data_IF_910592280167
#
_entry.id   IF_910592280167
#
_cell.length_a   1.000
_cell.length_b   1.000
_cell.length_c   1.000
_cell.angle_alpha   90.00
_cell.angle_beta   90.00
_cell.angle_gamma   90.00
#
_symmetry.space_group_name_H-M   'P 1'
#
loop_
_entity.id
_entity.type
_entity.pdbx_description
1 polymer ?
#
# COMPACT_ATOMS: atom_id res chain seq x y z
N UNK A 1 64.43 -4.73 -28.45
CA UNK A 1 63.42 -4.60 -29.52
C UNK A 1 62.24 -4.20 -29.09
N UNK A 2 61.73 -2.74 -28.29
CA UNK A 2 61.09 -1.65 -30.12
C UNK A 2 59.88 -2.25 -30.21
N UNK A 3 59.05 -1.86 -29.75
CA UNK A 3 58.18 -0.30 -30.15
C UNK A 3 57.10 -0.23 -29.13
N UNK A 4 56.98 0.50 -28.04
CA UNK A 4 57.07 2.37 -28.07
C UNK A 4 55.35 2.69 -28.43
N UNK A 5 55.01 3.30 -27.39
CA UNK A 5 53.87 4.80 -27.30
C UNK A 5 53.37 5.28 -28.35
N UNK A 6 52.40 5.63 -28.78
CA UNK A 6 51.68 7.00 -28.71
C UNK A 6 50.54 6.36 -29.60
N UNK A 7 49.65 7.16 -28.60
CA UNK A 7 48.72 8.21 -28.19
C UNK A 7 48.47 8.84 -27.20
N UNK A 8 49.33 9.66 -26.56
CA UNK A 8 48.36 10.56 -25.32
C UNK A 8 47.80 12.39 -25.97
N UNK A 9 46.78 12.63 -25.52
CA UNK A 9 45.95 13.54 -25.64
C UNK A 9 45.06 13.49 -27.14
N UNK A 10 43.74 13.50 -27.06
CA UNK A 10 42.36 14.62 -25.92
C UNK A 10 41.12 14.19 -25.86
N UNK A 11 40.99 14.23 -24.72
CA UNK A 11 39.79 15.10 -23.66
C UNK A 11 39.86 14.74 -21.95
N UNK A 12 40.52 16.11 -21.55
CA UNK A 12 40.13 16.15 -20.32
C UNK A 12 38.53 16.85 -20.52
N UNK A 13 37.89 15.90 -20.49
CA UNK A 13 36.37 16.29 -20.25
C UNK A 13 35.91 15.90 -19.20
N UNK A 14 36.00 16.99 -17.77
CA UNK A 14 35.07 16.68 -16.64
C UNK A 14 34.08 15.73 -17.13
N UNK A 15 34.27 14.32 -16.18
CA UNK A 15 32.99 13.64 -15.71
C UNK A 15 32.75 14.62 -14.60
N UNK A 16 31.97 15.85 -14.51
CA UNK A 16 30.71 16.37 -13.85
C UNK A 16 30.14 15.15 -13.64
N UNK A 17 30.33 14.09 -12.83
CA UNK A 17 29.34 12.87 -12.37
C UNK A 17 28.30 13.91 -12.14
N UNK A 18 27.29 14.64 -12.88
CA UNK A 18 25.95 14.79 -12.72
C UNK A 18 25.48 13.63 -12.49
N UNK A 19 25.22 13.60 -11.28
CA UNK A 19 24.45 12.68 -10.37
C UNK A 19 23.03 12.86 -11.09
N UNK A 20 22.44 12.14 -12.29
CA UNK A 20 20.79 12.13 -12.83
C UNK A 20 20.38 11.50 -11.63
N UNK A 21 19.87 12.56 -10.62
CA UNK A 21 18.29 12.17 -9.70
C UNK A 21 17.68 11.84 -11.04
N UNK A 22 17.55 10.22 -11.20
CA UNK A 22 16.72 9.37 -11.47
C UNK A 22 15.23 9.37 -10.39
N UNK A 23 14.23 10.74 -10.67
CA UNK A 23 12.79 10.50 -10.07
C UNK A 23 12.72 9.02 -9.60
N UNK A 24 13.06 8.84 -8.70
CA UNK A 24 12.67 7.50 -7.68
C UNK A 24 11.12 8.04 -8.32
N UNK A 25 10.93 6.36 -8.88
CA UNK A 25 9.51 5.81 -8.88
C UNK A 25 9.02 5.82 -6.91
N UNK A 26 8.11 6.17 -6.72
CA UNK A 26 7.68 6.52 -5.38
C UNK A 26 7.52 4.58 -4.89
N UNK A 27 8.63 4.77 -3.92
CA UNK A 27 8.48 3.21 -3.25
C UNK A 27 7.64 3.22 -1.89
N UNK A 28 6.58 2.62 -1.93
CA UNK A 28 5.35 2.56 -0.80
C UNK A 28 5.97 2.06 0.34
N UNK A 29 5.97 2.99 1.17
CA UNK A 29 6.19 3.21 2.78
C UNK A 29 5.72 2.07 3.43
N UNK A 30 7.08 1.16 4.00
CA UNK A 30 6.69 -0.31 4.79
C UNK A 30 8.11 -1.24 3.76
N UNK A 31 7.92 -0.73 2.52
CA UNK A 31 8.75 -1.64 1.69
C UNK A 31 10.24 -2.42 2.41
N UNK A 32 10.18 -3.54 2.09
CA UNK A 32 11.33 -4.56 2.49
C UNK A 32 12.72 -4.08 1.41
N UNK A 33 13.44 -3.88 1.54
CA UNK A 33 14.81 -3.58 0.82
C UNK A 33 15.96 -4.81 0.60
N UNK A 34 15.99 -5.19 -0.62
CA UNK A 34 16.89 -6.15 -0.31
C UNK A 34 18.36 -5.56 -1.59
N UNK A 35 19.44 -6.11 -1.76
CA UNK A 35 20.96 -6.11 -2.69
C UNK A 35 20.36 -7.44 -4.05
N UNK A 36 21.04 -6.88 -4.42
CA UNK A 36 21.32 -7.87 -5.74
C UNK A 36 21.07 -9.72 -5.48
N UNK A 37 21.35 -9.62 -4.42
CA UNK A 37 21.83 -10.78 -3.61
C UNK A 37 21.11 -11.53 -3.35
N UNK A 38 19.86 -10.49 -2.79
CA UNK A 38 18.90 -10.39 -1.84
C UNK A 38 18.84 -10.60 -0.21
N UNK A 39 20.01 -9.98 -0.13
CA UNK A 39 19.85 -9.71 1.38
C UNK A 39 19.46 -8.80 1.68
N UNK A 40 19.01 -8.65 2.76
CA UNK A 40 18.47 -7.32 3.45
C UNK A 40 19.16 -6.09 3.45
N UNK A 41 18.98 -4.85 3.13
CA UNK A 41 19.43 -3.93 3.13
C UNK A 41 18.42 -2.68 4.02
N UNK A 42 19.20 -1.12 4.66
CA UNK A 42 18.51 -0.72 5.41
C UNK A 42 17.83 0.37 4.86
N UNK A 43 18.26 0.78 3.39
CA UNK A 43 17.15 1.69 2.47
C UNK A 43 17.58 1.64 1.28
N UNK A 44 16.79 2.42 0.35
CA UNK A 44 16.66 2.08 -0.95
C UNK A 44 17.65 2.57 -1.90
N UNK A 45 18.74 2.87 -1.28
CA UNK A 45 19.92 3.60 -2.03
C UNK A 45 20.46 2.31 -2.09
N UNK A 46 20.88 1.17 -1.31
CA UNK A 46 21.25 0.32 -1.24
C UNK A 46 20.84 -1.01 -1.83
N UNK A 47 19.86 -0.72 -2.54
CA UNK A 47 18.51 -1.88 -2.53
C UNK A 47 18.76 -2.41 -4.03
N UNK A 48 18.64 -2.83 -4.97
CA UNK A 48 18.66 -3.49 -6.04
C UNK A 48 17.02 -3.74 -6.29
N UNK A 49 16.35 -4.13 -5.26
CA UNK A 49 14.88 -4.57 -5.04
C UNK A 49 14.23 -4.29 -3.57
N UNK A 50 12.80 -3.88 -4.30
CA UNK A 50 12.02 -4.07 -3.41
C UNK A 50 10.98 -4.72 -2.95
N UNK A 51 10.11 -5.03 -1.74
CA UNK A 51 9.45 -6.11 -1.51
C UNK A 51 8.04 -5.33 -0.70
N UNK A 52 6.73 -5.38 -0.99
CA UNK A 52 5.76 -4.94 -0.37
C UNK A 52 5.00 -6.04 -0.22
N UNK A 53 4.15 -5.92 0.51
CA UNK A 53 3.46 -6.97 1.82
C UNK A 53 2.35 -6.98 1.47
N UNK A 54 0.98 -7.83 1.01
CA UNK A 54 -0.12 -7.78 1.20
C UNK A 54 -0.51 -9.20 1.56
N UNK A 55 -1.92 -8.97 0.71
CA UNK A 55 -2.89 -10.28 0.94
C UNK A 55 -4.11 -10.18 -0.30
N UNK A 56 -4.38 -11.54 -0.91
CA UNK A 56 -4.55 -11.75 -1.64
C UNK A 56 -6.47 -11.48 -1.34
N UNK A 57 -7.08 -11.56 -2.22
CA UNK A 57 -9.22 -11.55 -1.92
C UNK A 57 -9.43 -13.20 -1.57
N UNK A 58 -8.75 -14.08 -0.76
CA UNK A 58 -9.06 -15.11 0.05
C UNK A 58 -8.36 -15.08 1.46
N UNK A 59 -7.34 -13.82 1.69
CA UNK A 59 -6.82 -13.68 3.01
C UNK A 59 -5.49 -14.50 2.88
N UNK A 60 -4.70 -14.94 2.06
CA UNK A 60 -3.36 -15.50 1.84
C UNK A 60 -2.74 -14.51 2.05
N UNK A 61 -1.47 -15.06 2.38
CA UNK A 61 -0.37 -13.77 2.55
C UNK A 61 0.71 -13.88 1.21
N UNK A 62 0.68 -12.83 0.63
CA UNK A 62 1.26 -12.22 -0.80
C UNK A 62 2.21 -11.07 -0.39
N UNK A 63 3.43 -11.37 -1.13
CA UNK A 63 4.14 -10.51 -1.39
C UNK A 63 4.36 -10.16 -2.89
N UNK A 64 4.53 -8.68 -3.34
CA UNK A 64 5.24 -8.30 -4.70
C UNK A 64 6.54 -7.59 -4.50
N UNK A 65 7.58 -7.89 -5.13
CA UNK A 65 9.19 -8.11 -5.58
C UNK A 65 8.96 -6.79 -6.83
N UNK A 66 9.40 -6.06 -6.54
CA UNK A 66 9.84 -5.02 -7.67
C UNK A 66 11.20 -4.85 -7.71
N UNK A 67 12.04 -4.10 -8.88
CA UNK A 67 13.07 -3.71 -9.38
C UNK A 67 13.04 -2.29 -8.54
N UNK A 68 14.27 -2.11 -7.95
CA UNK A 68 14.49 -0.69 -7.11
C UNK A 68 13.74 0.70 -8.18
N UNK A 69 13.67 0.48 -9.51
CA UNK A 69 12.97 1.30 -10.31
C UNK A 69 11.75 1.34 -10.80
N UNK A 70 11.18 0.42 -9.80
CA UNK A 70 9.25 0.49 -9.46
C UNK A 70 8.86 -0.75 -10.14
N UNK A 71 9.80 -1.18 -11.20
CA UNK A 71 8.91 -1.96 -12.30
C UNK A 71 8.71 -3.99 -11.25
N UNK A 72 7.77 -4.32 -11.72
CA UNK A 72 7.07 -5.38 -11.17
C UNK A 72 8.48 -6.92 -11.34
N UNK A 73 8.58 -7.27 -10.24
CA UNK A 73 9.72 -8.50 -10.79
C UNK A 73 8.97 -10.34 -10.22
N UNK A 74 8.13 -9.79 -9.29
CA UNK A 74 7.48 -10.99 -8.83
C UNK A 74 5.98 -10.64 -7.66
N UNK A 75 5.27 -11.81 -8.06
CA UNK A 75 4.30 -11.85 -6.89
C UNK A 75 4.48 -12.93 -6.47
N UNK A 76 4.26 -13.33 -5.18
CA UNK A 76 4.28 -14.97 -4.54
C UNK A 76 3.83 -15.14 -2.87
N UNK A 77 3.36 -16.04 -2.74
CA UNK A 77 2.45 -16.59 -1.71
C UNK A 77 3.44 -16.82 -0.64
N UNK A 78 2.91 -16.91 0.29
CA UNK A 78 4.11 -17.25 1.64
C UNK A 78 3.55 -17.26 3.28
N UNK A 79 4.42 -18.30 3.46
CA UNK A 79 4.28 -18.47 4.87
C UNK A 79 4.54 -17.43 6.13
N UNK A 80 6.02 -17.68 6.04
CA UNK A 80 6.80 -16.21 6.69
C UNK A 80 8.26 -16.09 5.66
N UNK A 81 8.19 -14.76 5.97
CA UNK A 81 9.23 -13.90 5.28
C UNK A 81 10.58 -13.84 5.96
N UNK A 82 11.93 -13.89 5.86
CA UNK A 82 12.97 -13.26 5.90
C UNK A 82 13.88 -12.37 5.51
N UNK A 83 13.18 -11.44 6.54
CA UNK A 83 13.84 -9.54 6.03
C UNK A 83 15.42 -9.36 5.97
N UNK A 84 16.28 -10.23 6.08
CA UNK A 84 17.94 -10.57 6.26
C UNK A 84 18.40 -11.11 5.10
N UNK A 85 17.57 -12.34 4.59
CA UNK A 85 18.05 -13.20 3.61
C UNK A 85 16.78 -14.19 2.82
N UNK A 86 16.02 -13.39 1.80
CA UNK A 86 15.47 -13.92 1.39
C UNK A 86 15.21 -15.59 0.74
N UNK A 87 16.52 -16.11 0.47
CA UNK A 87 16.23 -17.71 0.65
C UNK A 87 15.85 -18.31 1.62
N UNK A 88 15.89 -17.83 2.91
CA UNK A 88 15.10 -18.03 4.33
C UNK A 88 13.38 -18.03 4.12
N UNK A 89 13.23 -17.17 2.78
CA UNK A 89 11.60 -17.44 3.18
C UNK A 89 10.65 -18.54 2.69
N UNK A 90 9.48 -18.94 3.53
CA UNK A 90 8.87 -20.20 2.92
C UNK A 90 7.84 -19.57 2.62
N UNK A 91 7.90 -20.14 0.92
CA UNK A 91 7.26 -20.26 0.24
C UNK A 91 5.18 -20.86 0.25
N UNK A 92 4.32 -20.84 0.25
CA UNK A 92 2.86 -21.33 -0.24
C UNK A 92 2.06 -21.02 -0.96
N UNK A 93 1.86 -21.63 -1.86
CA UNK A 93 0.86 -21.03 -3.10
C UNK A 93 1.44 -20.71 -4.46
N UNK A 94 0.55 -19.88 -5.34
CA UNK A 94 0.96 -19.69 -6.50
C UNK A 94 2.45 -18.40 -6.04
N UNK A 95 3.32 -18.69 -7.10
CA UNK A 95 4.14 -17.58 -7.51
C UNK A 95 4.89 -17.26 -8.99
N UNK A 96 4.48 -16.14 -9.37
CA UNK A 96 5.09 -15.29 -10.89
C UNK A 96 5.85 -14.60 -10.54
N UNK A 97 6.62 -14.95 -11.27
CA UNK A 97 7.52 -13.68 -11.91
C UNK A 97 7.69 -13.67 -13.36
N UNK A 98 8.06 -11.67 -13.36
CA UNK A 98 7.68 -11.31 -15.06
C UNK A 98 8.95 -10.76 -15.32
N UNK A 99 8.95 -10.63 -16.93
CA UNK A 99 9.76 -10.07 -17.75
C UNK A 99 9.68 -8.55 -17.65
N UNK A 100 10.84 -7.92 -18.13
CA UNK A 100 11.16 -6.67 -18.54
C UNK A 100 10.00 -6.28 -19.01
N UNK A 101 8.89 -6.88 -19.80
CA UNK A 101 7.95 -6.40 -20.61
C UNK A 101 6.71 -6.10 -19.58
N UNK A 102 6.60 -6.94 -18.64
CA UNK A 102 5.53 -7.12 -17.37
C UNK A 102 4.89 -8.18 -17.91
N UNK A 103 4.75 -8.76 -18.87
CA UNK A 103 4.93 -10.46 -19.36
C UNK A 103 5.17 -11.55 -18.40
N UNK A 104 4.23 -12.54 -17.95
CA UNK A 104 4.91 -13.30 -17.25
C UNK A 104 5.64 -14.05 -18.16
N UNK A 105 6.57 -14.63 -16.77
CA UNK A 105 8.07 -15.17 -16.93
C UNK A 105 7.78 -16.52 -16.89
N UNK A 106 7.06 -16.80 -15.18
CA UNK A 106 7.06 -18.28 -15.14
C UNK A 106 6.39 -18.36 -13.91
N UNK A 107 5.58 -19.18 -13.83
CA UNK A 107 4.48 -19.60 -12.82
C UNK A 107 4.98 -21.18 -12.16
N UNK A 108 5.06 -20.72 -10.51
CA UNK A 108 4.92 -22.36 -10.10
C UNK A 108 4.28 -21.90 -8.89
N UNK A 109 4.27 -23.43 -8.29
CA UNK A 109 3.19 -23.59 -7.18
C UNK A 109 4.41 -24.32 -6.19
N UNK A 110 4.18 -23.80 -4.73
CA UNK A 110 4.77 -24.24 -3.74
C UNK A 110 3.76 -24.80 -2.84
N UNK A 111 4.24 -25.81 -1.93
CA UNK A 111 3.66 -25.77 -0.86
C UNK A 111 4.75 -26.14 0.76
N UNK A 112 4.72 -25.42 1.38
CA UNK A 112 5.50 -25.52 2.48
C UNK A 112 6.77 -25.38 2.05
N UNK A 113 7.47 -24.29 1.19
CA UNK A 113 8.54 -23.91 0.93
C UNK A 113 9.18 -24.83 -0.53
N UNK A 114 8.22 -26.04 -0.28
CA UNK A 114 8.82 -27.00 -1.66
C UNK A 114 8.02 -26.44 -2.83
N UNK A 115 8.73 -26.63 -4.46
CA UNK A 115 7.92 -26.48 -5.31
C UNK A 115 7.05 -27.84 -5.12
N UNK A 116 5.31 -27.77 -5.75
CA UNK A 116 4.86 -28.63 -5.82
C UNK A 116 3.42 -27.90 -5.88
N UNK A 117 3.03 -29.54 -7.76
CA UNK A 117 2.25 -28.39 -8.80
C UNK A 117 2.29 -28.52 -9.84
N UNK A 118 2.05 -28.11 -10.90
CA UNK A 118 1.95 -27.96 -12.47
C UNK A 118 2.82 -26.53 -12.15
N UNK A 119 3.90 -26.32 -13.37
CA UNK A 119 4.53 -25.10 -13.27
C UNK A 119 5.18 -24.86 -14.73
N UNK A 120 5.03 -23.36 -14.82
CA UNK A 120 4.91 -23.26 -16.40
C UNK A 120 6.32 -21.87 -16.27
N UNK A 121 6.82 -21.54 -17.76
CA UNK A 121 8.01 -20.72 -18.21
C UNK A 121 7.37 -20.05 -19.42
N UNK A 122 7.38 -18.70 -20.05
CA UNK A 122 7.26 -18.39 -21.13
C UNK A 122 8.90 -17.57 -21.39
N UNK A 123 8.29 -17.51 -22.62
CA UNK A 123 9.31 -16.58 -23.55
C UNK A 123 8.46 -14.98 -23.66
N UNK A 124 9.50 -13.74 -24.22
CA UNK A 124 9.14 -12.95 -23.67
C UNK A 124 8.33 -12.05 -24.51
N UNK A 125 8.09 -12.93 -26.02
CA UNK A 125 6.84 -12.99 -26.83
C UNK A 125 5.78 -13.19 -26.11
N UNK A 126 5.98 -14.30 -24.99
CA UNK A 126 4.54 -14.64 -24.55
C UNK A 126 3.73 -16.14 -24.78
N UNK A 127 4.82 -16.74 -25.53
CA UNK A 127 5.02 -18.03 -25.94
C UNK A 127 5.24 -19.20 -24.81
N UNK A 128 4.65 -20.24 -25.01
CA UNK A 128 4.98 -21.57 -24.11
C UNK A 128 6.57 -21.50 -24.35
N UNK A 129 7.60 -21.47 -22.91
CA UNK A 129 8.51 -22.16 -23.30
C UNK A 129 8.78 -23.88 -22.44
N UNK A 130 8.25 -23.70 -21.22
CA UNK A 130 8.23 -25.23 -20.72
C UNK A 130 7.07 -24.99 -19.89
N UNK A 131 6.55 -26.24 -19.93
CA UNK A 131 5.75 -26.83 -18.99
C UNK A 131 6.17 -28.10 -18.22
N UNK A 132 6.19 -27.99 -17.02
CA UNK A 132 6.92 -28.81 -15.74
C UNK A 132 5.76 -29.08 -14.98
N UNK A 133 6.01 -30.17 -14.11
CA UNK A 133 5.46 -30.83 -12.74
C UNK A 133 6.61 -30.95 -12.00
N UNK A 134 6.19 -30.35 -10.81
CA UNK A 134 6.86 -30.81 -9.37
C UNK A 134 6.14 -31.45 -8.68
N UNK A 135 7.17 -32.53 -7.32
CA UNK A 135 6.47 -33.14 -6.62
C UNK A 135 7.68 -32.88 -5.14
N UNK A 136 7.09 -32.26 -4.28
CA UNK A 136 7.95 -32.48 -2.78
C UNK A 136 9.50 -31.72 -3.47
N UNK A 137 9.43 -30.36 -4.29
CA UNK A 137 10.70 -29.50 -4.50
C UNK A 137 11.34 -30.49 -5.75
N UNK A 138 10.99 -31.41 -6.18
CA UNK A 138 11.57 -31.91 -7.38
C UNK A 138 10.82 -32.53 -8.48
N UNK A 139 11.31 -32.14 -10.16
CA UNK A 139 10.50 -32.74 -11.31
C UNK A 139 10.19 -34.04 -10.93
N UNK A 140 8.59 -33.98 -11.53
CA UNK A 140 8.23 -35.51 -11.11
C UNK A 140 7.24 -35.48 -11.78
N UNK A 141 6.87 -35.91 -13.15
CA UNK A 141 5.77 -36.12 -14.23
C UNK A 141 6.43 -35.90 -15.71
N UNK A 142 5.96 -35.50 -16.58
CA UNK A 142 5.97 -34.87 -18.06
C UNK A 142 6.43 -33.57 -17.66
N UNK A 143 7.64 -33.06 -18.46
CA UNK A 143 7.97 -31.95 -18.89
C UNK A 143 8.31 -31.69 -20.40
N UNK A 144 7.01 -30.48 -20.76
CA UNK A 144 6.64 -30.15 -22.42
C UNK A 144 7.93 -28.86 -22.46
N UNK A 145 8.92 -29.26 -23.60
CA UNK A 145 9.80 -28.13 -24.01
C UNK A 145 9.31 -27.45 -25.35
N UNK A 146 8.92 -26.45 -25.51
CA UNK A 146 8.64 -25.48 -26.84
C UNK A 146 9.92 -24.62 -27.11
N UNK A 147 9.94 -24.21 -28.81
CA UNK A 147 10.31 -23.45 -29.59
C UNK A 147 9.62 -22.32 -29.44
N UNK A 148 10.44 -21.16 -29.28
CA UNK A 148 9.88 -19.58 -29.16
C UNK A 148 8.54 -19.29 -29.76
N UNK A 149 8.66 -20.41 -31.74
CA UNK A 149 7.50 -20.65 -32.58
C UNK A 149 6.33 -21.58 -32.22
N UNK A 150 6.08 -22.24 -30.80
CA UNK A 150 5.15 -22.71 -29.81
C UNK A 150 5.37 -24.22 -30.70
N UNK A 151 6.42 -24.62 -31.56
CA UNK A 151 7.15 -26.27 -31.90
C UNK A 151 7.07 -26.57 -30.69
N UNK A 152 6.27 -27.18 -30.17
CA UNK A 152 7.20 -29.04 -29.03
C UNK A 152 8.23 -29.14 -29.81
N UNK A 153 9.11 -29.47 -29.09
CA UNK A 153 10.32 -29.79 -29.24
C UNK A 153 10.77 -30.83 -28.21
N UNK A 154 10.52 -31.38 -27.22
CA UNK A 154 11.13 -32.49 -26.75
C UNK A 154 9.42 -32.47 -25.46
N UNK A 155 9.48 -33.83 -25.34
CA UNK A 155 8.73 -34.65 -24.17
C UNK A 155 9.94 -34.92 -23.19
N UNK A 156 9.86 -34.85 -22.24
CA UNK A 156 10.26 -35.72 -20.83
C UNK A 156 9.78 -35.82 -19.75
N UNK A 157 10.65 -36.72 -19.07
CA UNK A 157 9.59 -37.76 -17.92
C UNK A 157 10.43 -38.04 -16.80
N UNK A 158 10.23 -37.13 -16.44
CA UNK A 158 10.89 -37.21 -14.57
C UNK A 158 10.68 -37.54 -13.50
N UNK A 159 11.89 -38.62 -12.93
CA UNK A 159 10.72 -39.06 -11.40
C UNK A 159 11.79 -38.54 -10.33
N UNK A 160 11.01 -37.86 -9.16
CA UNK A 160 12.31 -37.78 -8.17
C UNK A 160 13.15 -36.99 -8.44
N UNK A 161 13.57 -35.67 -9.31
CA UNK A 161 14.35 -35.46 -10.37
C UNK A 161 15.23 -35.66 -11.24
N UNK A 162 14.98 -37.58 -11.48
CA UNK A 162 16.24 -37.49 -12.37
C UNK A 162 15.17 -37.44 -13.64
N UNK A 163 15.95 -37.29 -14.95
CA UNK A 163 15.72 -37.68 -16.24
C UNK A 163 15.20 -39.64 -16.80
N UNK A 164 14.24 -39.89 -16.60
CA UNK A 164 14.45 -41.45 -16.74
C UNK A 164 13.71 -41.35 -18.40
N UNK A 165 12.97 -40.61 -19.13
CA UNK A 165 12.84 -40.66 -20.84
C UNK A 165 12.94 -39.59 -21.54
N UNK A 166 13.33 -39.20 -22.67
CA UNK A 166 13.18 -37.84 -23.71
C UNK A 166 13.07 -38.56 -24.93
N UNK A 167 12.21 -37.73 -25.57
CA UNK A 167 11.93 -37.87 -27.18
C UNK A 167 11.65 -36.50 -27.82
N UNK A 168 11.58 -36.69 -28.74
CA UNK A 168 11.83 -35.19 -29.67
C UNK A 168 10.62 -35.19 -30.18
N UNK A 169 9.84 -33.67 -29.82
CA UNK A 169 8.14 -33.75 -29.79
C UNK A 169 7.63 -34.46 -29.06
N UNK A 170 6.18 -35.12 -29.45
CA UNK A 170 5.68 -35.79 -28.87
C UNK A 170 4.13 -35.04 -28.62
N UNK A 171 3.17 -35.39 -27.79
CA UNK A 171 1.84 -34.88 -27.63
C UNK A 171 1.93 -34.64 -26.52
N UNK A 172 1.52 -32.70 -25.94
CA UNK A 172 1.01 -32.26 -24.76
C UNK A 172 -0.15 -32.99 -23.82
N UNK A 173 -0.53 -33.67 -23.15
CA UNK A 173 -1.31 -33.93 -22.38
C UNK A 173 -2.27 -33.09 -21.48
N UNK A 174 -1.64 -32.08 -21.35
CA UNK A 174 -2.11 -30.65 -20.50
C UNK A 174 -3.32 -30.37 -21.23
N UNK A 175 -2.85 -30.61 -22.97
CA UNK A 175 -3.61 -29.65 -23.78
C UNK A 175 -5.25 -30.47 -23.79
N UNK A 176 -6.42 -29.98 -23.41
CA UNK A 176 -7.39 -30.71 -23.39
C UNK A 176 -8.26 -31.25 -25.01
N UNK A 177 -8.27 -32.38 -25.56
CA UNK A 177 -8.46 -32.72 -26.47
C UNK A 177 -10.18 -32.08 -26.95
N UNK A 178 -10.92 -31.43 -26.59
CA UNK A 178 -12.09 -30.58 -26.52
C UNK A 178 -12.02 -29.00 -27.17
N UNK A 179 -11.55 -28.61 -25.92
CA UNK A 179 -11.15 -27.12 -25.98
C UNK A 179 -9.87 -26.91 -26.92
N UNK A 180 -8.93 -27.79 -26.90
CA UNK A 180 -7.54 -27.68 -27.82
C UNK A 180 -6.51 -26.86 -27.19
N UNK A 181 -6.54 -26.94 -25.87
CA UNK A 181 -6.29 -25.50 -24.65
C UNK A 181 -5.76 -26.42 -23.18
N UNK A 182 -4.93 -25.48 -22.76
CA UNK A 182 -4.49 -25.78 -21.47
C UNK A 182 -5.01 -24.62 -20.15
N UNK A 183 -6.13 -25.35 -20.04
CA UNK A 183 -6.66 -24.28 -19.03
C UNK A 183 -5.76 -23.28 -18.11
N UNK A 184 -5.19 -24.33 -17.49
CA UNK A 184 -3.94 -23.45 -16.33
C UNK A 184 -3.23 -23.18 -16.93
N UNK A 185 -2.52 -23.04 -18.43
CA UNK A 185 -1.73 -22.46 -19.07
C UNK A 185 -2.80 -21.21 -19.32
N UNK A 186 -3.88 -21.42 -20.14
CA UNK A 186 -4.65 -19.95 -20.76
C UNK A 186 -5.15 -18.69 -19.09
N UNK A 187 -5.15 -19.78 -18.03
CA UNK A 187 -5.33 -18.53 -17.02
C UNK A 187 -4.34 -17.80 -16.56
N UNK A 188 -2.78 -17.68 -17.26
CA UNK A 188 -1.65 -16.84 -17.00
C UNK A 188 -1.40 -15.99 -18.34
N UNK A 189 -1.92 -16.73 -19.15
CA UNK A 189 -1.73 -16.06 -20.39
C UNK A 189 -2.81 -14.77 -20.75
N UNK A 190 -4.22 -14.73 -20.28
CA UNK A 190 -5.11 -13.88 -19.99
C UNK A 190 -5.09 -12.97 -19.11
N UNK A 191 -4.23 -12.85 -17.70
CA UNK A 191 -4.23 -12.26 -16.74
C UNK A 191 -3.19 -11.10 -17.06
N UNK A 192 -2.62 -10.99 -18.40
CA UNK A 192 -1.16 -10.29 -18.91
C UNK A 192 -2.02 -8.46 -18.99
N UNK A 193 -3.71 -8.63 -19.19
CA UNK A 193 -4.10 -7.26 -19.97
C UNK A 193 -4.23 -6.57 -18.66
N UNK A 194 -4.55 -7.20 -17.94
CA UNK A 194 -4.77 -6.47 -16.10
C UNK A 194 -3.64 -5.81 -15.60
N UNK A 195 -2.32 -7.00 -15.19
CA UNK A 195 -1.42 -6.26 -15.17
C UNK A 195 -0.47 -5.52 -15.77
N UNK A 196 -0.64 -5.18 -17.22
CA UNK A 196 0.00 -4.27 -17.73
C UNK A 196 -0.67 -2.96 -17.88
N UNK A 197 -2.34 -2.99 -17.53
CA UNK A 197 -2.98 -1.85 -16.95
C UNK A 197 -2.69 -1.29 -15.79
N UNK A 198 -2.21 -2.12 -14.69
CA UNK A 198 -1.66 -1.60 -13.52
C UNK A 198 -0.26 -0.92 -13.60
N UNK A 199 0.47 -1.76 -14.82
CA UNK A 199 1.85 -1.17 -14.70
C UNK A 199 2.03 0.00 -15.62
N UNK A 200 1.36 -0.38 -16.85
CA UNK A 200 1.38 0.97 -17.71
C UNK A 200 0.82 2.22 -17.00
N UNK A 201 -0.26 2.34 -16.18
CA UNK A 201 -0.65 3.29 -15.35
C UNK A 201 0.59 4.26 -14.62
N UNK A 202 1.32 3.31 -14.32
CA UNK A 202 2.82 3.57 -14.03
C UNK A 202 3.82 4.53 -14.52
N UNK A 203 3.65 3.87 -16.00
CA UNK A 203 4.59 4.11 -16.94
C UNK A 203 3.90 5.03 -17.95
N UNK A 204 2.65 5.34 -18.30
CA UNK A 204 2.57 6.49 -18.43
C UNK A 204 2.71 8.14 -17.98
N UNK A 205 2.35 7.59 -16.14
CA UNK A 205 2.97 8.71 -15.67
C UNK A 205 4.61 9.23 -15.69
N UNK A 206 5.20 8.39 -16.24
CA UNK A 206 6.78 8.32 -17.03
C UNK A 206 6.80 8.76 -17.81
N UNK A 207 5.86 9.03 -19.11
CA UNK A 207 6.14 9.39 -20.69
C UNK A 207 5.64 11.02 -20.44
N UNK A 208 4.70 11.06 -19.34
CA UNK A 208 3.88 12.46 -19.34
C UNK A 208 4.42 13.67 -18.84
N UNK A 209 5.49 13.28 -18.29
CA UNK A 209 6.21 13.90 -17.40
C UNK A 209 7.62 14.44 -18.15
N UNK A 210 8.15 13.67 -19.29
CA UNK A 210 9.35 14.11 -19.80
C UNK A 210 8.71 14.73 -21.53
N UNK A 211 7.30 14.59 -21.85
CA UNK A 211 7.10 15.70 -23.35
C UNK A 211 6.86 17.20 -23.03
N UNK A 212 6.75 17.68 -21.50
CA UNK A 212 6.25 19.18 -21.63
C UNK A 212 7.49 19.78 -21.64
N UNK A 213 8.58 20.16 -22.82
CA UNK A 213 8.70 21.06 -23.20
C UNK A 213 9.02 21.61 -24.75
N UNK A 214 7.86 22.02 -25.07
CA UNK A 214 7.62 22.53 -26.59
C UNK A 214 6.44 23.89 -26.06
N UNK A 215 6.29 25.08 -25.75
CA UNK A 215 5.59 26.11 -25.71
C UNK A 215 5.40 26.36 -27.20
N UNK A 216 4.43 26.28 -27.82
CA UNK A 216 3.52 27.55 -28.35
C UNK A 216 2.09 27.76 -28.05
N UNK A 217 1.46 29.28 -27.45
CA UNK A 217 0.57 29.52 -27.83
C UNK A 217 -0.10 30.45 -28.97
N UNK A 218 -1.20 30.76 -29.40
CA UNK A 218 -2.60 29.98 -28.99
C UNK A 218 -3.50 30.68 -30.76
N UNK A 219 -4.30 30.08 -31.15
CA UNK A 219 -5.61 31.07 -31.80
C UNK A 219 -7.22 30.37 -31.58
N UNK A 220 -7.86 31.39 -31.04
CA UNK A 220 -8.94 31.23 -30.66
C UNK A 220 -10.22 31.14 -31.85
N UNK A 221 -10.87 30.67 -31.72
CA UNK A 221 -12.57 30.69 -32.68
C UNK A 221 -13.37 30.36 -31.54
N UNK A 222 -14.45 31.18 -31.08
CA UNK A 222 -15.73 31.29 -30.39
C UNK A 222 -17.10 30.65 -31.68
N UNK A 223 -17.53 29.96 -31.03
CA UNK A 223 -19.46 29.95 -31.31
C UNK A 223 -20.18 28.69 -29.89
N UNK A 224 -20.77 29.27 -29.31
CA UNK A 224 -22.21 29.94 -29.37
C UNK A 224 -22.95 28.75 -29.70
N UNK A 225 -24.23 28.36 -28.95
CA UNK A 225 -25.88 27.91 -29.15
C UNK A 225 -26.41 27.54 -28.25
N UNK A 226 -27.63 27.33 -28.16
CA UNK A 226 -28.44 28.63 -26.96
C UNK A 226 -29.82 27.97 -26.72
N UNK A 227 -30.49 28.48 -25.64
CA UNK A 227 -31.62 28.01 -24.86
C UNK A 227 -32.48 26.44 -25.03
N UNK A 228 -32.77 26.33 -23.54
CA UNK A 228 -33.97 26.58 -22.57
C UNK A 228 -35.10 25.66 -22.99
N UNK A 229 -35.54 25.22 -21.75
CA UNK A 229 -36.51 25.38 -20.98
C UNK A 229 -36.60 24.51 -19.92
N UNK A 230 -37.50 25.40 -18.49
CA UNK A 230 -38.08 24.68 -17.22
C UNK A 230 -40.08 24.96 -17.41
N UNK A 231 -40.19 24.74 -16.53
CA UNK A 231 -40.64 23.72 -15.21
C UNK A 231 -42.42 23.62 -15.12
N UNK A 232 -42.56 22.51 -14.53
CA UNK A 232 -43.90 22.63 -13.74
C UNK A 232 -44.27 21.78 -12.08
N UNK A 233 -45.09 22.52 -11.68
CA UNK A 233 -45.28 22.29 -9.79
C UNK A 233 -46.13 21.21 -10.10
N UNK A 234 -46.19 20.35 -8.45
CA UNK A 234 -46.89 21.15 -7.09
C UNK A 234 -47.18 19.88 -6.28
N UNK A 235 -47.30 20.63 -5.10
CA UNK A 235 -47.26 19.99 -3.99
C UNK A 235 -48.55 18.92 -3.48
N UNK A 236 -48.34 18.22 -2.18
CA UNK A 236 -49.35 18.32 -1.25
C UNK A 236 -48.74 17.27 -0.24
N UNK A 237 -49.47 17.96 1.22
CA UNK A 237 -48.73 17.70 2.76
C UNK A 237 -50.00 16.86 2.85
N UNK A 238 -49.53 16.21 4.23
CA UNK A 238 -50.55 15.67 5.53
C UNK A 238 -49.33 15.15 6.07
N UNK A 239 -49.94 15.32 7.66
CA UNK A 239 -49.29 15.68 9.15
C UNK A 239 -49.77 14.42 10.06
N UNK A 240 -48.63 14.20 10.47
CA UNK A 240 -49.10 13.50 12.20
C UNK A 240 -49.83 12.30 12.96
N UNK A 241 -49.95 11.80 14.09
CA UNK A 241 -48.78 11.61 14.89
C UNK A 241 -48.84 10.47 16.25
N UNK A 242 -47.88 10.49 16.54
CA UNK A 242 -47.67 9.78 18.12
C UNK A 242 -48.10 8.25 18.54
N UNK A 243 -47.29 7.14 19.29
CA UNK A 243 -46.16 7.98 20.57
C UNK A 243 -46.29 6.57 21.39
N UNK A 244 -45.39 6.53 22.03
CA UNK A 244 -44.72 5.65 23.71
C UNK A 244 -44.84 4.23 24.04
N UNK A 245 -43.67 3.80 24.33
CA UNK A 245 -43.96 2.98 25.34
C UNK A 245 -42.13 2.34 25.97
N UNK A 246 -41.28 2.20 27.09
CA UNK A 246 -40.34 2.35 28.06
C UNK A 246 -41.60 0.24 28.85
N UNK A 247 -40.25 -0.03 29.90
CA UNK A 247 -39.30 -0.11 30.10
C UNK A 247 -38.74 -1.51 30.92
N UNK A 248 -37.73 -2.08 31.43
CA UNK A 248 -37.23 -2.58 32.33
C UNK A 248 -35.80 -3.45 31.85
N UNK A 249 -34.47 -3.67 32.47
CA UNK A 249 -33.87 -4.25 33.64
C UNK A 249 -33.36 -5.24 33.83
N UNK A 250 -32.39 -5.75 33.74
CA UNK A 250 -30.89 -6.01 34.99
C UNK A 250 -30.08 -6.40 34.74
N UNK A 251 -28.88 -5.85 34.91
CA UNK A 251 -27.54 -6.94 35.14
C UNK A 251 -27.47 -8.42 35.34
N UNK A 252 -26.10 -8.63 34.75
CA UNK A 252 -25.29 -9.83 36.06
C UNK A 252 -23.68 -9.88 35.21
N UNK A 253 -22.68 -9.18 36.41
CA UNK A 253 -21.64 -9.14 36.80
C UNK A 253 -21.05 -10.82 36.58
N UNK A 254 -19.71 -11.12 36.20
CA UNK A 254 -18.88 -11.94 37.09
C UNK A 254 -17.29 -11.60 36.20
N UNK A 255 -16.75 -10.92 36.60
CA UNK A 255 -15.40 -10.86 37.60
C UNK A 255 -14.39 -12.11 36.76
N UNK A 256 -13.37 -11.66 36.46
CA UNK A 256 -11.95 -12.34 37.16
C UNK A 256 -10.93 -11.01 36.63
N UNK A 257 -10.77 -10.38 37.55
CA UNK A 257 -9.26 -9.68 37.62
C UNK A 257 -8.03 -10.00 38.02
N UNK A 258 -6.71 -10.36 37.56
CA UNK A 258 -6.10 -10.54 38.58
C UNK A 258 -4.97 -9.36 38.39
N UNK A 259 -4.45 -8.47 39.15
CA UNK A 259 -3.64 -7.10 39.49
C UNK A 259 -2.11 -6.94 39.22
N UNK A 260 -1.94 -6.10 38.38
CA UNK A 260 -0.75 -5.64 39.13
C UNK A 260 -0.75 -3.75 38.44
N UNK A 261 -0.93 -3.21 39.62
CA UNK A 261 -0.62 -1.98 39.52
C UNK A 261 -1.47 -0.84 39.12
N UNK A 262 -2.19 -0.33 38.98
CA UNK A 262 -2.69 0.89 40.18
C UNK A 262 -1.34 1.81 40.70
N UNK A 263 -1.48 3.45 39.62
CA UNK A 263 -1.49 4.35 40.07
C UNK A 263 -2.09 5.36 39.56
N UNK A 264 -3.11 6.15 39.13
CA UNK A 264 -3.22 7.18 40.30
C UNK A 264 -4.72 7.56 40.74
N UNK A 265 -4.97 7.74 41.67
CA UNK A 265 -6.33 8.38 42.06
C UNK A 265 -7.06 9.75 41.52
N UNK A 266 -7.96 9.45 42.21
CA UNK A 266 -9.17 10.70 42.57
C UNK A 266 -8.34 11.88 42.13
N UNK A 267 -8.77 13.12 41.29
CA UNK A 267 -8.54 14.21 41.79
C UNK A 267 -9.67 14.82 40.53
N UNK A 268 -10.83 16.23 41.58
CA UNK A 268 -11.78 16.52 41.32
C UNK A 268 -11.43 17.59 41.33
N UNK A 269 -11.98 18.18 39.92
CA UNK A 269 -10.79 20.02 39.72
C UNK A 269 -11.66 20.92 40.66
N UNK A 270 -11.05 21.96 40.84
CA UNK A 270 -11.18 23.26 41.24
C UNK A 270 -12.00 24.38 40.20
N UNK A 271 -12.91 25.25 40.22
CA UNK A 271 -13.16 26.33 39.38
C UNK A 271 -12.48 27.31 39.68
N UNK A 272 -12.09 28.24 38.73
CA UNK A 272 -12.24 30.04 38.57
C UNK A 272 -10.66 30.10 38.39
N UNK A 273 -10.48 31.07 38.18
CA UNK A 273 -10.49 32.61 37.19
C UNK A 273 -9.67 32.93 36.27
N UNK A 274 -9.93 33.83 35.48
CA UNK A 274 -9.67 35.15 34.74
C UNK A 274 -8.09 35.84 35.67
N UNK A 275 -6.99 36.19 35.25
CA UNK A 275 -6.38 37.18 35.11
C UNK A 275 -5.07 37.56 34.45
N UNK A 276 -5.57 38.60 33.19
CA UNK A 276 -4.12 38.58 32.52
C UNK A 276 -2.78 39.62 33.10
N UNK A 277 -1.60 39.53 31.97
CA UNK A 277 -0.62 40.43 32.07
C UNK A 277 0.81 39.60 31.72
N UNK A 278 0.87 39.81 30.42
CA UNK A 278 1.64 40.12 29.42
C UNK A 278 3.29 40.58 29.40
N UNK A 279 3.72 40.38 27.98
CA UNK A 279 3.75 41.37 26.44
C UNK A 279 4.86 39.93 25.72
N UNK A 280 4.28 39.23 24.58
CA UNK A 280 5.61 38.60 23.72
C UNK A 280 4.66 37.99 22.28
N UNK A 281 4.25 39.10 21.68
CA UNK A 281 3.87 38.55 20.30
C UNK A 281 2.36 37.02 20.06
N UNK A 282 1.12 37.33 20.09
CA UNK A 282 0.63 36.57 19.89
C UNK A 282 1.03 35.45 18.18
N UNK A 283 1.25 34.52 18.58
CA UNK A 283 1.07 33.09 17.57
C UNK A 283 -0.10 32.60 17.94
N UNK A 284 -0.96 33.02 17.59
CA UNK A 284 -2.34 32.28 17.57
C UNK A 284 -2.40 30.63 17.74
N UNK A 285 -2.67 30.52 18.74
CA UNK A 285 -2.73 29.28 19.20
C UNK A 285 -3.91 28.79 18.56
N UNK A 286 -3.98 27.65 17.05
CA UNK A 286 -5.15 27.34 16.52
C UNK A 286 -5.62 26.58 17.56
N UNK A 287 -6.99 27.17 18.14
CA UNK A 287 -8.39 26.83 18.56
C UNK A 287 -9.01 27.16 17.29
N UNK A 288 -8.64 25.67 16.85
CA UNK A 288 -9.66 25.48 15.36
C UNK A 288 -10.54 24.31 15.98
N UNK A 289 -12.15 24.98 15.72
CA UNK A 289 -13.29 24.50 15.82
C UNK A 289 -13.56 23.56 15.17
N UNK A 290 -12.94 22.62 16.59
CA UNK A 290 -13.64 20.97 16.36
C UNK A 290 -14.82 20.63 15.41
N UNK A 291 -14.89 20.20 14.22
CA UNK A 291 -16.29 19.97 13.43
C UNK A 291 -17.00 19.35 14.25
N UNK A 292 -16.29 17.90 15.26
CA UNK A 292 -17.72 17.39 16.25
C UNK A 292 -16.41 16.49 16.93
N UNK A 293 -16.61 16.65 18.27
CA UNK A 293 -16.37 15.77 19.24
C UNK A 293 -16.41 14.51 18.83
N UNK A 294 -15.03 13.66 18.70
CA UNK A 294 -15.21 12.67 17.82
C UNK A 294 -14.82 11.95 16.74
N UNK A 295 -14.84 12.87 15.90
CA UNK A 295 -14.38 12.86 13.94
C UNK A 295 -13.03 12.78 14.31
N UNK A 296 -12.34 11.80 12.72
CA UNK A 296 -10.96 12.42 12.95
C UNK A 296 -10.63 13.74 12.03
N UNK A 297 -9.93 14.34 12.54
CA UNK A 297 -9.89 15.79 11.97
C UNK A 297 -8.84 16.00 10.74
N UNK A 298 -9.21 16.08 9.37
CA UNK A 298 -8.14 16.36 8.38
C UNK A 298 -6.98 17.14 8.50
N UNK A 299 -7.57 18.40 8.71
CA UNK A 299 -6.58 19.88 9.03
C UNK A 299 -5.39 19.51 10.09
N UNK A 300 -5.95 19.09 10.81
CA UNK A 300 -5.26 18.62 12.51
C UNK A 300 -4.23 17.17 12.26
N UNK A 301 -4.52 16.38 11.78
CA UNK A 301 -3.94 15.31 10.92
C UNK A 301 -2.73 15.73 10.13
N UNK A 302 -3.36 16.32 9.33
CA UNK A 302 -2.16 16.67 8.31
C UNK A 302 -1.51 17.95 8.68
N UNK A 303 -1.88 18.95 9.40
CA UNK A 303 -0.46 19.39 10.50
C UNK A 303 0.61 18.84 11.08
N UNK A 304 0.23 17.48 11.60
CA UNK A 304 1.50 16.81 12.05
C UNK A 304 2.13 16.62 11.68
N UNK A 305 1.89 16.29 10.19
CA UNK A 305 2.65 15.49 9.24
C UNK A 305 3.64 16.47 8.18
N UNK A 306 2.99 17.63 7.61
CA UNK A 306 2.58 18.86 6.89
C UNK A 306 4.16 19.57 7.76
N UNK A 307 3.96 19.86 8.94
CA UNK A 307 4.96 20.87 9.34
C UNK A 307 6.41 20.10 10.25
N UNK A 308 7.54 20.59 10.62
CA UNK A 308 8.27 20.11 10.68
C UNK A 308 8.24 20.45 12.35
N UNK A 309 7.77 21.71 12.91
CA UNK A 309 7.53 21.83 13.88
C UNK A 309 6.62 20.88 14.75
N UNK A 310 5.48 19.98 14.31
CA UNK A 310 4.44 19.15 14.34
C UNK A 310 4.40 18.09 14.57
N UNK A 311 5.76 17.63 13.65
CA UNK A 311 6.15 16.52 13.83
C UNK A 311 6.50 15.42 14.92
N UNK A 312 6.93 16.28 15.74
CA UNK A 312 7.89 15.34 16.64
C UNK A 312 6.63 15.53 18.25
N UNK A 313 6.36 14.64 18.63
CA UNK A 313 5.29 14.37 19.68
C UNK A 313 5.73 13.47 20.50
N UNK A 314 5.88 14.16 22.27
CA UNK A 314 5.75 13.06 23.58
C UNK A 314 4.42 12.00 23.35
N UNK A 315 4.65 10.49 24.17
CA UNK A 315 3.19 9.52 24.30
C UNK A 315 2.18 10.62 24.81
N UNK A 316 2.39 11.75 25.83
CA UNK A 316 1.15 12.40 26.53
C UNK A 316 0.37 13.10 25.55
N UNK A 317 0.96 13.54 24.55
CA UNK A 317 0.42 14.34 23.82
C UNK A 317 -0.37 13.84 23.00
N UNK A 318 0.13 12.34 22.46
CA UNK A 318 -0.39 11.33 21.73
C UNK A 318 -1.93 10.98 22.32
N UNK A 319 -0.96 10.61 23.59
CA UNK A 319 -2.58 10.21 24.51
C UNK A 319 -3.60 11.38 24.68
N UNK A 320 -3.57 12.69 24.72
CA UNK A 320 -4.38 13.23 24.77
C UNK A 320 -5.12 13.67 23.39
N UNK A 321 -4.55 13.50 22.28
CA UNK A 321 -5.39 13.72 20.96
C UNK A 321 -5.97 12.33 20.66
N UNK A 322 -5.88 11.30 21.24
CA UNK A 322 -6.58 9.97 21.22
C UNK A 322 -7.83 9.97 21.95
N UNK A 323 -7.82 10.88 22.83
CA UNK A 323 -9.38 11.08 23.67
C UNK A 323 -9.88 11.95 23.23
N UNK A 324 -9.53 13.13 21.93
CA UNK A 324 -10.31 14.02 21.14
C UNK A 324 -11.11 13.08 20.12
N UNK A 325 -10.48 11.86 19.81
CA UNK A 325 -10.86 10.93 19.14
C UNK A 325 -12.19 10.04 19.51
N UNK A 326 -11.85 10.00 20.79
CA UNK A 326 -12.85 9.11 21.55
C UNK A 326 -12.06 7.52 21.51
N UNK A 327 -10.96 7.13 21.43
CA UNK A 327 -10.10 6.14 21.51
C UNK A 327 -9.61 5.93 22.96
N UNK A 328 -9.69 4.79 23.16
CA UNK A 328 -9.59 4.31 25.22
C UNK A 328 -8.60 3.57 25.45
N UNK A 329 -8.43 2.88 24.42
CA UNK A 329 -6.81 2.09 24.53
C UNK A 329 -5.80 2.05 23.62
N UNK A 330 -4.49 2.06 24.18
CA UNK A 330 -3.46 2.36 23.47
C UNK A 330 -2.34 0.89 23.37
N UNK A 331 -1.93 0.99 22.26
CA UNK A 331 -0.67 -0.02 22.27
C UNK A 331 0.35 0.15 21.85
N UNK A 332 1.49 -0.22 22.23
CA UNK A 332 2.94 0.26 21.06
C UNK A 332 3.48 -1.29 20.47
N UNK A 333 3.51 -0.89 18.90
CA UNK A 333 4.30 -1.97 17.77
C UNK A 333 5.70 -1.62 17.70
N UNK A 334 6.63 -2.44 18.16
CA UNK A 334 7.71 -2.16 17.35
C UNK A 334 8.23 -2.73 15.87
N UNK A 335 8.94 -1.06 15.31
CA UNK A 335 9.55 -1.35 14.38
C UNK A 335 11.01 -2.13 14.11
N UNK A 336 11.99 -1.36 12.78
CA UNK A 336 12.51 -1.83 13.05
C UNK A 336 13.72 -0.65 13.58
N UNK A 337 15.07 -1.23 14.20
CA UNK A 337 15.84 -0.40 15.39
C UNK A 337 14.99 0.77 15.78
N UNK A 338 15.13 2.13 15.50
CA UNK A 338 14.58 3.25 16.24
C UNK A 338 12.79 3.38 16.21
N UNK A 339 12.54 2.49 15.12
CA UNK A 339 10.98 2.76 14.60
C UNK A 339 10.07 1.82 15.58
N UNK A 340 8.94 3.01 15.51
CA UNK A 340 7.63 2.63 16.55
C UNK A 340 6.07 3.16 15.69
N UNK A 341 4.96 2.51 16.08
CA UNK A 341 4.22 2.52 15.93
C UNK A 341 3.27 2.98 17.45
N UNK A 342 2.73 3.99 17.54
CA UNK A 342 1.79 4.25 18.64
C UNK A 342 0.37 4.24 18.04
N UNK A 343 -0.15 3.35 18.57
CA UNK A 343 -1.68 2.97 18.29
C UNK A 343 -2.56 3.57 19.28
N UNK A 344 -3.51 3.98 18.90
CA UNK A 344 -5.06 3.89 19.76
C UNK A 344 -6.27 3.54 19.09
N UNK A 345 -7.01 2.96 20.11
CA UNK A 345 -8.09 2.21 19.48
C UNK A 345 -9.54 2.48 20.37
N UNK A 346 -10.55 2.39 19.68
CA UNK A 346 -11.46 1.82 20.38
C UNK A 346 -12.49 0.47 19.90
N UNK A 347 -12.52 -0.78 20.20
CA UNK A 347 -13.50 -1.82 19.65
C UNK A 347 -12.27 -2.75 19.03
N UNK A 348 -11.09 -2.49 18.42
CA UNK A 348 -10.12 -3.39 18.10
C UNK A 348 -9.00 -3.31 18.42
N UNK A 349 -8.28 -4.18 18.22
CA UNK A 349 -7.11 -4.60 18.86
C UNK A 349 -6.07 -5.30 18.15
N UNK A 350 -4.69 -4.76 18.11
CA UNK A 350 -3.85 -5.61 16.93
C UNK A 350 -3.16 -6.90 17.83
N UNK A 351 -3.53 -8.31 17.38
CA UNK A 351 -2.64 -8.97 17.73
C UNK A 351 -1.18 -9.25 17.09
N UNK A 352 -0.35 -9.05 18.27
CA UNK A 352 1.14 -8.90 17.40
C UNK A 352 1.61 -10.33 17.09
N UNK A 353 1.09 -11.70 17.89
CA UNK A 353 1.75 -12.69 17.67
C UNK A 353 0.68 -13.24 15.96
N UNK A 354 -0.54 -12.81 15.83
CA UNK A 354 -1.08 -13.00 14.49
C UNK A 354 -0.83 -12.75 13.63
N UNK A 355 -0.25 -11.38 13.78
CA UNK A 355 -0.32 -10.08 12.82
C UNK A 355 -1.84 -10.06 12.42
N UNK A 356 -3.03 -9.34 13.34
CA UNK A 356 -4.03 -9.28 13.15
C UNK A 356 -4.76 -8.36 13.35
N UNK A 357 -5.77 -7.58 13.13
CA UNK A 357 -6.51 -6.73 13.96
C UNK A 357 -7.30 -7.48 13.87
N UNK A 358 -8.33 -7.76 15.29
CA UNK A 358 -9.20 -8.09 15.80
C UNK A 358 -10.28 -7.20 16.63
N UNK A 359 -11.63 -7.47 15.58
CA UNK A 359 -12.73 -6.88 16.31
C UNK A 359 -13.59 -6.79 17.88
N UNK A 360 -12.98 -6.24 18.54
CA UNK A 360 -13.55 -6.61 20.05
C UNK A 360 -15.16 -5.91 20.49
N UNK A 361 -15.55 -5.07 19.39
CA UNK A 361 -16.95 -4.73 19.68
C UNK A 361 -17.61 -3.98 18.79
N UNK A 362 -18.63 -2.91 18.63
CA UNK A 362 -19.14 -2.28 17.91
C UNK A 362 -18.01 -1.36 17.45
N UNK A 363 -18.67 -0.36 16.33
CA UNK A 363 -17.91 0.76 15.55
C UNK A 363 -16.62 0.61 15.89
N UNK A 364 -15.98 -0.15 15.30
CA UNK A 364 -14.48 -0.09 15.89
C UNK A 364 -13.64 1.09 15.04
N UNK A 365 -12.66 1.31 15.44
CA UNK A 365 -11.93 2.37 15.05
C UNK A 365 -10.19 2.87 15.44
N UNK A 366 -9.55 3.07 14.96
CA UNK A 366 -7.93 2.87 15.43
C UNK A 366 -7.51 4.22 15.03
N UNK A 367 -6.44 4.82 15.52
CA UNK A 367 -5.35 5.92 14.69
C UNK A 367 -4.45 5.01 15.31
N UNK A 368 -2.87 4.92 14.49
CA UNK A 368 -1.39 4.58 14.50
C UNK A 368 -0.87 5.82 14.02
N UNK A 369 0.05 6.10 14.63
CA UNK A 369 1.56 7.34 14.48
C UNK A 369 2.14 6.26 14.23
N UNK A 370 3.36 6.60 13.16
CA UNK A 370 4.39 5.26 13.02
C UNK A 370 5.19 6.42 12.66
N UNK A 371 6.34 6.22 13.17
CA UNK A 371 7.59 7.67 12.90
C UNK A 371 8.33 7.01 13.94
N UNK A 372 10.10 7.44 13.96
CA UNK A 372 11.10 7.60 14.59
C UNK A 372 11.26 8.00 15.73
N UNK A 373 12.11 7.32 17.02
CA UNK A 373 12.34 7.50 18.59
C UNK A 373 13.22 8.07 18.37
N UNK A 374 13.07 9.35 19.01
CA UNK A 374 14.31 10.51 19.38
C UNK A 374 14.05 11.06 20.71
N UNK A 375 14.98 10.67 21.44
CA UNK A 375 14.85 10.68 23.19
C UNK A 375 13.68 9.88 23.33
N UNK A 376 13.09 10.68 24.23
CA UNK A 376 11.28 10.24 24.40
C UNK A 376 10.60 10.77 23.73
N UNK A 377 10.67 11.26 21.99
CA UNK A 377 9.70 11.98 21.40
C UNK A 377 9.30 10.51 20.46
N UNK A 378 8.20 10.81 19.58
CA UNK A 378 8.25 9.96 18.17
C UNK A 378 7.88 11.02 17.12
N UNK A 379 8.91 11.14 16.13
CA UNK A 379 9.04 11.92 14.70
C UNK A 379 8.13 11.48 14.44
N UNK A 380 6.92 11.52 14.26
CA UNK A 380 5.90 11.48 13.00
C UNK A 380 6.19 11.40 11.31
N UNK A 381 6.39 10.28 10.92
CA UNK A 381 6.40 9.99 9.68
C UNK A 381 5.14 9.41 8.94
N UNK A 382 4.06 8.77 9.59
CA UNK A 382 2.83 8.27 8.90
C UNK A 382 1.80 8.15 9.85
N UNK A 383 0.50 8.29 9.56
CA UNK A 383 -0.42 8.61 9.92
C UNK A 383 -1.54 7.26 9.81
N UNK A 384 -1.87 6.37 9.83
CA UNK A 384 -2.66 4.92 10.02
C UNK A 384 -4.13 5.69 10.48
N UNK A 385 -5.46 5.94 9.80
CA UNK A 385 -6.84 5.92 10.40
C UNK A 385 -7.52 4.54 9.79
N UNK A 386 -7.94 3.86 10.85
CA UNK A 386 -9.58 2.85 10.51
C UNK A 386 -10.52 3.95 10.73
N UNK A 387 -11.72 3.09 10.29
CA UNK A 387 -12.62 3.50 10.81
C UNK A 387 -14.09 2.50 9.88
N UNK A 388 -14.84 2.24 10.55
CA UNK A 388 -15.90 1.27 10.68
C UNK A 388 -16.74 2.28 9.56
N UNK A 389 -16.59 3.75 9.80
CA UNK A 389 -18.15 4.70 9.11
C UNK A 389 -17.82 4.94 7.99
N UNK A 390 -18.26 4.74 6.54
CA UNK A 390 -18.05 5.48 5.34
C UNK A 390 -18.17 6.50 4.88
N UNK A 391 -19.20 7.41 6.16
CA UNK A 391 -19.36 8.73 6.48
C UNK A 391 -18.06 9.41 6.73
N UNK A 392 -18.01 8.98 7.77
CA UNK A 392 -16.30 9.44 8.45
C UNK A 392 -15.40 9.80 8.09
N UNK A 393 -15.25 8.19 6.51
CA UNK A 393 -14.34 8.34 5.88
C UNK A 393 -14.46 9.21 4.84
N UNK A 394 -15.79 9.48 4.22
CA UNK A 394 -15.98 10.50 2.95
C UNK A 394 -15.85 11.97 3.73
N UNK A 395 -16.56 12.37 5.09
CA UNK A 395 -16.08 13.84 5.43
C UNK A 395 -14.52 14.13 5.51
N UNK A 396 -14.17 12.66 5.84
CA UNK A 396 -12.24 13.26 5.75
C UNK A 396 -11.60 13.11 4.65
N UNK A 397 -12.57 12.77 3.67
CA UNK A 397 -11.72 12.92 2.03
C UNK A 397 -12.57 14.52 1.63
N UNK A 398 -13.33 14.71 1.85
CA UNK A 398 -14.07 16.04 1.52
C UNK A 398 -13.28 17.25 2.21
N UNK A 399 -12.88 17.44 3.84
CA UNK A 399 -12.06 17.94 4.60
C UNK A 399 -10.96 18.34 3.34
N UNK A 400 -9.92 16.97 3.19
CA UNK A 400 -8.98 17.21 1.98
C UNK A 400 -8.83 17.56 1.53
N UNK A 401 -10.32 17.17 0.14
CA UNK A 401 -10.31 18.44 -1.35
C UNK A 401 -10.54 19.60 -0.48
N UNK A 402 -11.26 19.89 0.15
CA UNK A 402 -11.39 21.55 0.34
C UNK A 402 -10.73 22.18 0.88
N UNK A 403 -9.15 21.60 1.45
CA UNK A 403 -7.80 22.17 1.99
C UNK A 403 -6.86 22.05 0.69
N UNK A 404 -7.69 21.55 -0.48
CA UNK A 404 -6.79 21.27 -2.03
C UNK A 404 -5.93 20.42 -2.23
N UNK A 405 -6.67 19.39 -1.58
CA UNK A 405 -5.93 18.07 -2.53
C UNK A 405 -6.90 17.56 -3.62
N UNK A 406 -6.41 16.91 -4.46
CA UNK A 406 -6.96 16.19 -5.67
C UNK A 406 -7.39 15.20 -5.69
N UNK A 407 -7.63 14.08 -6.28
CA UNK A 407 -7.66 12.50 -6.89
C UNK A 407 -6.87 12.21 -7.86
N UNK A 408 -5.88 11.55 -7.31
CA UNK A 408 -4.89 11.06 -8.62
C UNK A 408 -5.73 10.28 -9.46
N UNK A 409 -5.52 11.36 -10.64
CA UNK A 409 -5.90 10.42 -11.94
C UNK A 409 -7.11 11.00 -12.21
N UNK A 410 -8.33 11.76 -11.82
CA UNK A 410 -9.07 12.71 -11.65
C UNK A 410 -10.69 11.71 -12.10
N UNK A 411 -10.28 11.00 -11.27
CA UNK A 411 -10.95 9.50 -10.47
C UNK A 411 -12.22 10.29 -9.47
N UNK A 412 -13.72 10.31 -9.73
CA UNK A 412 -14.66 10.90 -8.58
C UNK A 412 -14.48 10.02 -7.05
N UNK A 413 -13.95 10.26 -6.46
CA UNK A 413 -13.81 9.87 -5.32
C UNK A 413 -15.26 9.26 -4.33
N UNK A 414 -16.56 9.68 -4.70
CA UNK A 414 -17.58 9.45 -3.97
C UNK A 414 -18.17 8.47 -4.99
N UNK A 415 -17.13 7.67 -5.88
CA UNK A 415 -17.98 6.46 -6.73
C UNK A 415 -16.45 5.24 -6.88
N UNK A 416 -15.65 5.76 -5.82
CA UNK A 416 -14.73 5.13 -6.04
C UNK A 416 -14.44 3.83 -4.94
N UNK A 417 -15.63 3.94 -4.05
CA UNK A 417 -15.94 2.43 -2.85
C UNK A 417 -14.75 2.59 -2.29
N UNK A 418 -14.14 3.85 -1.30
CA UNK A 418 -13.28 4.12 -0.45
C UNK A 418 -11.93 3.77 -1.06
N UNK A 419 -11.88 3.78 -2.48
CA UNK A 419 -10.58 3.17 -2.98
C UNK A 419 -9.78 4.14 -3.59
N UNK A 420 -8.90 5.47 -3.37
CA UNK A 420 -8.86 6.63 -4.03
C UNK A 420 -7.64 7.14 -3.37
N UNK A 421 -6.54 7.69 -3.95
CA UNK A 421 -5.18 8.39 -3.83
C UNK A 421 -5.82 9.93 -3.61
N UNK A 422 -5.58 11.01 -2.30
CA UNK A 422 -5.58 12.17 -2.91
C UNK A 422 -4.40 12.60 -2.83
N UNK A 423 -3.97 13.80 -3.77
CA UNK A 423 -2.36 14.51 -3.49
C UNK A 423 -2.58 15.31 -3.60
N UNK A 424 -1.75 16.82 -2.97
CA UNK A 424 -1.74 18.32 -3.24
C UNK A 424 -1.55 18.67 -4.50
N UNK A 425 -1.97 19.62 -4.85
CA UNK A 425 -1.20 20.64 -6.02
C UNK A 425 -0.22 21.25 -5.59
N UNK A 426 1.06 20.65 -6.54
CA UNK A 426 2.30 21.11 -6.55
C UNK A 426 2.31 22.63 -6.19
N UNK A 427 2.73 23.13 -5.01
CA UNK A 427 2.99 24.55 -4.83
C UNK A 427 4.86 24.34 -4.25
N UNK A 428 5.15 25.54 -4.81
CA UNK A 428 6.66 25.61 -3.61
C UNK A 428 6.28 25.60 -2.34
N UNK A 429 6.63 24.47 -1.88
CA UNK A 429 7.10 24.08 -0.61
C UNK A 429 7.90 25.10 0.26
N UNK A 430 7.94 25.23 1.14
CA UNK A 430 8.67 26.16 2.64
C UNK A 430 9.80 24.94 2.56
N UNK A 431 10.91 24.92 2.99
CA UNK A 431 11.98 24.48 3.50
C UNK A 431 11.50 23.60 4.72
N UNK A 432 10.28 24.15 5.58
CA UNK A 432 9.99 23.55 6.80
C UNK A 432 8.57 22.88 6.55
N UNK A 433 7.71 22.46 5.46
CA UNK A 433 6.54 21.96 4.86
C UNK A 433 7.41 20.38 4.22
N UNK A 434 6.87 19.73 4.41
CA UNK A 434 6.41 18.53 3.69
C UNK A 434 5.19 17.97 3.06
N UNK A 435 5.61 17.22 1.73
CA UNK A 435 3.97 17.33 0.96
C UNK A 435 3.72 15.70 1.72
N UNK A 436 2.44 15.67 1.67
CA UNK A 436 1.66 14.37 2.47
C UNK A 436 0.75 14.18 0.92
N UNK A 437 0.48 12.86 0.95
CA UNK A 437 -0.26 11.67 0.17
C UNK A 437 -1.41 10.98 0.98
N UNK A 438 -2.78 11.05 0.40
CA UNK A 438 -3.35 10.62 1.62
C UNK A 438 -3.83 9.24 1.05
N UNK A 439 -4.15 8.07 1.04
CA UNK A 439 -4.62 6.99 0.50
C UNK A 439 -5.93 6.12 1.08
N UNK A 440 -7.11 5.93 0.66
CA UNK A 440 -7.82 5.19 0.69
C UNK A 440 -8.28 4.37 0.39
N UNK A 441 -8.45 3.34 1.16
CA UNK A 441 -8.57 1.56 0.70
C UNK A 441 -9.71 0.97 1.81
N UNK A 442 -10.47 0.23 0.67
CA UNK A 442 -12.16 -0.29 1.41
C UNK A 442 -11.87 -1.69 0.57
N UNK A 443 -11.79 -2.77 1.18
CA UNK A 443 -11.68 -4.56 0.86
C UNK A 443 -12.26 -4.65 2.02
N UNK A 444 -13.70 -5.50 1.34
CA UNK A 444 -14.29 -6.54 2.50
C UNK A 444 -13.58 -7.79 3.46
N UNK A 445 -12.15 -7.85 2.51
CA UNK A 445 -11.44 -9.09 3.27
C UNK A 445 -10.13 -8.66 3.95
N UNK A 446 -9.95 -7.10 3.72
CA UNK A 446 -9.02 -6.85 4.51
C UNK A 446 -9.28 -5.46 5.62
N UNK A 447 -8.11 -5.15 6.78
CA UNK A 447 -8.60 -4.51 7.56
C UNK A 447 -9.84 -5.17 8.60
N UNK A 448 -10.98 -6.11 8.64
CA UNK A 448 -11.78 -6.77 8.97
C UNK A 448 -12.68 -6.03 8.57
N UNK A 449 -12.69 -5.53 7.31
CA UNK A 449 -14.35 -4.69 6.53
C UNK A 449 -14.19 -3.26 6.58
N UNK A 450 -13.05 -2.84 7.40
CA UNK A 450 -12.84 -1.32 7.71
C UNK A 450 -12.26 -0.04 6.58
N UNK A 451 -12.99 0.98 6.58
CA UNK A 451 -12.02 1.70 5.96
C UNK A 451 -10.70 2.37 6.13
N UNK A 452 -9.72 1.84 5.70
CA UNK A 452 -8.49 2.35 6.01
C UNK A 452 -7.98 3.59 5.23
N UNK A 453 -7.92 4.60 5.87
CA UNK A 453 -7.00 6.21 5.75
C UNK A 453 -5.38 6.03 5.70
N UNK A 454 -4.49 6.19 4.93
CA UNK A 454 -3.19 6.22 5.25
C UNK A 454 -2.67 7.57 4.90
N UNK A 455 -1.90 8.31 5.85
CA UNK A 455 -1.20 9.64 5.64
C UNK A 455 0.08 9.73 5.43
N UNK A 456 1.06 9.94 4.21
CA UNK A 456 2.46 9.35 4.29
C UNK A 456 2.80 10.88 3.70
N UNK A 457 4.40 10.73 4.35
CA UNK A 457 5.20 11.85 3.62
C UNK A 457 5.37 11.54 2.42
N UNK A 458 5.81 12.32 2.08
CA UNK A 458 6.39 12.31 0.45
C UNK A 458 8.15 12.70 0.48
#
# INVERSE_FOLDING_TARGET
MKRFYLIVFVCLLCFVASAQRVKRSFIPYGAIFYNSQWQGVASADKATYYRILGVDNKGQKIFYDYFITGQLKAEKHYISINKQNDHNTILNGVCRTFHKSGRVESVLQYKNGKANGRALSFFPNGNIGMKLSYRNGLLDGPCYTYAENDRLEYTTIWRNGSKVNEIKGGKDHYIDKKTNEDEFCERYRHDEAVIMAQSKNITKVRENSNSVEKIKQPKTTLTKDTLTSQPVHEELVHNRPTKKDDPWVKNNEFSHATAENRYVGNIKYPETSDKEVGSGKERISLDMKLKKKGEFNFAYLYSLLSREDERLKNLGVLINISHNFQLTSSQIIDGFGAQKEVIFNHNMIYESQSGKDEITGQKPRQIGYFGTVIGNKLQIDRIKIFTWSEEEMYHFAQDAVQAGFKTLGGVDYQSADGNFILEQKTKPINYDEHEVIVTFTHQPNLYSGLYHIQMDIR
#
